data_IF_439580796828
#
_entry.id   IF_439580796828
#
_cell.length_a   1.000
_cell.length_b   1.000
_cell.length_c   1.000
_cell.angle_alpha   90.00
_cell.angle_beta   90.00
_cell.angle_gamma   90.00
#
_symmetry.space_group_name_H-M   'P 1'
#
loop_
_entity.id
_entity.type
_entity.pdbx_description
1 polymer ?
#
# COMPACT_ATOMS: atom_id res chain seq x y z
N UNK A 1 -23.32 -2.72 18.68
CA UNK A 1 -22.92 -3.88 18.34
C UNK A 1 -23.40 -3.65 16.90
N UNK A 2 -24.55 -3.39 16.61
CA UNK A 2 -25.39 -3.27 15.56
C UNK A 2 -24.66 -2.41 14.48
N UNK A 3 -24.31 -1.14 14.86
CA UNK A 3 -23.71 -0.31 13.96
C UNK A 3 -22.71 -0.94 13.31
N UNK A 4 -21.57 -0.96 14.47
CA UNK A 4 -20.44 -2.02 13.75
C UNK A 4 -20.50 -3.17 12.67
N UNK A 5 -21.36 -3.96 12.39
CA UNK A 5 -21.87 -5.15 11.96
C UNK A 5 -22.39 -4.34 10.41
N UNK A 6 -23.16 -3.25 10.84
CA UNK A 6 -23.59 -2.68 9.43
C UNK A 6 -22.95 -1.96 8.90
N UNK A 7 -21.67 -1.09 9.21
CA UNK A 7 -20.71 -0.65 8.19
C UNK A 7 -19.84 -1.43 7.48
N UNK A 8 -19.33 -2.66 8.61
CA UNK A 8 -18.63 -3.54 7.94
C UNK A 8 -19.18 -4.10 6.61
N UNK A 9 -20.46 -4.61 7.08
CA UNK A 9 -21.07 -5.03 5.96
C UNK A 9 -20.78 -3.86 4.26
N UNK A 10 -21.38 -2.81 4.75
CA UNK A 10 -21.41 -1.32 3.69
C UNK A 10 -20.12 -1.30 2.82
N UNK A 11 -18.77 -1.88 3.99
CA UNK A 11 -17.45 -1.24 3.24
C UNK A 11 -17.23 -2.72 2.40
N UNK A 12 -17.64 -3.90 3.18
CA UNK A 12 -17.11 -4.99 2.09
C UNK A 12 -17.88 -4.92 1.02
N UNK A 13 -19.21 -5.03 1.55
CA UNK A 13 -20.25 -4.72 -0.60
C UNK A 13 -19.50 -3.44 -1.34
N UNK A 14 -19.61 -1.94 -0.49
CA UNK A 14 -18.55 -0.98 -1.17
C UNK A 14 -17.45 -1.12 -1.74
N UNK A 15 -16.64 -1.90 -0.76
CA UNK A 15 -15.38 -2.29 -1.49
C UNK A 15 -15.27 -2.94 -2.68
N UNK A 16 -15.99 -4.27 -2.63
CA UNK A 16 -16.51 -5.06 -4.07
C UNK A 16 -17.12 -4.48 -4.71
N UNK A 17 -17.29 -3.65 -5.50
CA UNK A 17 -18.39 -2.70 -6.23
C UNK A 17 -17.39 -1.13 -6.43
N UNK A 18 -16.36 -0.61 -5.61
CA UNK A 18 -15.06 -0.24 -6.41
C UNK A 18 -14.30 -0.95 -7.28
N UNK A 19 -13.58 -1.82 -6.65
CA UNK A 19 -12.62 -3.03 -7.19
C UNK A 19 -13.19 -3.71 -8.32
N UNK A 20 -14.68 -3.80 -8.27
CA UNK A 20 -14.96 -4.54 -9.74
C UNK A 20 -15.59 -3.58 -10.70
N UNK A 21 -15.72 -2.20 -9.96
CA UNK A 21 -15.74 -1.27 -11.60
C UNK A 21 -14.08 -0.81 -11.49
N UNK A 22 -13.44 -1.10 -11.41
CA UNK A 22 -11.98 -0.74 -11.94
C UNK A 22 -11.23 0.07 -11.27
N UNK A 23 -11.87 0.67 -10.11
CA UNK A 23 -11.11 2.17 -9.61
C UNK A 23 -9.65 1.25 -8.77
N UNK A 24 -9.25 2.75 -9.47
CA UNK A 24 -7.51 2.35 -8.33
C UNK A 24 -7.73 2.76 -7.07
N UNK A 25 -7.88 1.58 -6.69
CA UNK A 25 -7.83 1.27 -5.13
C UNK A 25 -7.67 -0.51 -5.02
N UNK A 26 -7.01 -0.20 -3.58
CA UNK A 26 -6.46 -1.62 -2.89
C UNK A 26 -7.78 -1.85 -2.04
N UNK A 27 -7.56 -3.26 -1.93
CA UNK A 27 -8.76 -4.15 -0.97
C UNK A 27 -8.33 -4.05 0.11
N UNK A 28 -6.88 -3.35 0.50
CA UNK A 28 -6.22 -3.28 1.95
C UNK A 28 -7.07 -2.68 2.76
N UNK A 29 -7.18 -1.73 2.70
CA UNK A 29 -8.22 -0.82 3.70
C UNK A 29 -9.57 -1.54 4.28
N UNK A 30 -10.41 -1.94 3.49
CA UNK A 30 -11.38 -3.19 3.47
C UNK A 30 -10.84 -3.97 4.77
N UNK A 31 -9.67 -4.97 4.07
CA UNK A 31 -9.54 -6.03 4.95
C UNK A 31 -8.82 -5.47 6.28
N UNK A 32 -8.14 -4.47 6.67
CA UNK A 32 -7.75 -4.40 8.18
C UNK A 32 -8.81 -3.47 8.78
N UNK A 33 -9.82 -3.05 8.53
CA UNK A 33 -10.84 -2.46 9.06
C UNK A 33 -11.72 -3.64 9.27
N UNK A 34 -12.14 -4.64 8.43
CA UNK A 34 -13.17 -5.87 9.04
C UNK A 34 -11.83 -6.65 9.74
N UNK A 35 -10.92 -6.91 9.74
CA UNK A 35 -10.01 -7.64 10.66
C UNK A 35 -9.72 -6.81 12.08
N UNK A 36 -9.88 -5.75 12.13
CA UNK A 36 -9.92 -4.74 13.40
C UNK A 36 -10.96 -5.09 14.16
N UNK A 37 -12.65 -5.02 13.18
CA UNK A 37 -13.83 -5.47 14.33
C UNK A 37 -13.68 -6.78 14.74
N UNK A 38 -13.71 -7.57 13.79
CA UNK A 38 -13.68 -9.08 14.43
C UNK A 38 -12.78 -9.23 15.76
N UNK A 39 -11.47 -8.77 15.80
CA UNK A 39 -10.88 -8.38 17.17
C UNK A 39 -11.76 -8.06 17.96
N UNK A 40 -12.66 -6.44 17.70
CA UNK A 40 -13.56 -5.98 18.68
C UNK A 40 -14.33 -6.83 19.41
N UNK A 41 -15.01 -7.50 18.18
CA UNK A 41 -16.33 -8.78 18.53
C UNK A 41 -15.79 -9.68 19.35
N UNK A 42 -14.57 -10.24 19.39
CA UNK A 42 -14.16 -11.01 19.95
C UNK A 42 -14.17 -10.49 21.47
N UNK A 43 -13.58 -9.64 21.52
CA UNK A 43 -13.52 -8.83 22.72
C UNK A 43 -14.74 -8.45 23.56
N UNK A 44 -15.82 -8.36 23.19
CA UNK A 44 -17.46 -8.63 23.39
C UNK A 44 -17.63 -9.30 23.68
N UNK A 45 -17.31 -10.62 22.70
CA UNK A 45 -18.31 -11.84 23.26
C UNK A 45 -17.53 -12.42 24.43
N UNK A 46 -16.14 -12.24 24.28
CA UNK A 46 -15.38 -12.73 25.61
C UNK A 46 -15.68 -11.75 27.22
N UNK A 47 -16.40 -10.39 26.54
CA UNK A 47 -16.95 -9.92 27.77
C UNK A 47 -16.21 -8.76 28.18
N UNK A 48 -14.79 -8.57 27.93
CA UNK A 48 -13.59 -8.21 28.28
C UNK A 48 -13.32 -6.71 28.62
N UNK A 49 -13.44 -6.36 29.86
CA UNK A 49 -13.91 -4.98 30.41
C UNK A 49 -13.03 -3.95 30.51
N UNK A 50 -11.49 -4.78 30.09
CA UNK A 50 -10.02 -3.46 30.08
C UNK A 50 -10.38 -3.11 28.56
N UNK A 51 -10.38 -1.30 28.61
CA UNK A 51 -9.83 -0.66 27.44
C UNK A 51 -8.75 -1.20 26.79
N UNK A 52 -7.56 -1.79 27.22
CA UNK A 52 -6.31 -1.94 26.49
C UNK A 52 -6.16 -3.62 26.18
N UNK A 53 -7.05 -4.81 26.75
CA UNK A 53 -7.83 -5.76 25.68
C UNK A 53 -8.26 -5.38 24.68
N UNK A 54 -9.25 -4.59 24.78
CA UNK A 54 -10.21 -4.55 23.61
C UNK A 54 -9.14 -3.60 23.05
N UNK A 55 -8.04 -2.47 22.60
CA UNK A 55 -7.49 -2.15 21.86
C UNK A 55 -6.51 -3.12 21.21
N UNK A 56 -5.74 -3.98 22.05
CA UNK A 56 -5.18 -4.99 21.64
C UNK A 56 -5.60 -5.96 21.24
N UNK A 57 -7.13 -6.52 20.96
CA UNK A 57 -7.69 -7.22 20.21
C UNK A 57 -8.02 -6.60 18.32
N UNK A 58 -8.03 -4.93 18.63
CA UNK A 58 -8.29 -4.61 18.03
C UNK A 58 -7.35 -4.46 16.83
N UNK A 59 -6.18 -3.72 17.51
CA UNK A 59 -4.77 -4.15 16.48
C UNK A 59 -4.43 -5.40 15.95
N UNK A 60 -4.44 -6.30 16.84
CA UNK A 60 -4.24 -7.78 16.45
C UNK A 60 -5.42 -8.05 15.23
N UNK A 61 -6.40 -8.14 15.43
CA UNK A 61 -7.25 -8.29 13.83
C UNK A 61 -6.83 -7.13 13.03
N UNK A 62 -6.36 -6.39 13.16
CA UNK A 62 -5.74 -5.33 12.27
C UNK A 62 -4.65 -5.44 11.33
N UNK A 63 -4.12 -6.14 12.21
CA UNK A 63 -2.66 -6.67 11.18
C UNK A 63 -2.94 -7.90 11.14
N UNK A 64 -3.60 -8.84 11.55
CA UNK A 64 -4.30 -10.11 10.80
C UNK A 64 -5.01 -9.77 9.43
N UNK A 65 -5.94 -8.24 9.11
CA UNK A 65 -6.32 -8.05 8.19
C UNK A 65 -5.22 -7.66 7.21
N UNK A 66 -4.21 -7.31 7.29
CA UNK A 66 -3.17 -6.63 6.43
C UNK A 66 -2.85 -8.04 6.06
N UNK A 67 -2.27 -8.88 6.95
CA UNK A 67 -1.13 -9.83 6.32
C UNK A 67 -2.32 -11.11 6.16
N UNK A 68 -3.41 -10.91 5.57
CA UNK A 68 -4.01 -11.94 4.53
C UNK A 68 -4.24 -11.26 3.41
N UNK A 69 -4.26 -9.57 3.20
CA UNK A 69 -4.85 -9.23 2.33
C UNK A 69 -3.71 -9.06 1.10
N UNK A 70 -2.20 -9.65 1.98
CA UNK A 70 -0.84 -9.34 1.60
C UNK A 70 -0.25 -10.62 1.32
N UNK A 71 -0.33 -11.78 2.32
CA UNK A 71 -0.24 -13.02 2.37
C UNK A 71 1.84 -12.26 2.67
N UNK A 72 1.63 -11.29 3.96
CA UNK A 72 3.16 -10.61 4.80
C UNK A 72 2.51 -10.77 6.00
N UNK A 73 2.97 -11.71 6.82
CA UNK A 73 2.98 -11.35 8.10
C UNK A 73 3.66 -10.84 8.98
N UNK A 74 5.00 -10.97 8.37
CA UNK A 74 5.69 -9.86 9.61
C UNK A 74 5.81 -8.57 8.85
N UNK A 75 5.09 -7.93 7.97
CA UNK A 75 4.59 -6.68 7.22
C UNK A 75 3.49 -6.21 8.37
N UNK A 76 2.48 -7.54 8.29
CA UNK A 76 1.28 -6.93 9.31
C UNK A 76 1.80 -6.71 10.67
N UNK A 77 2.65 -7.08 11.02
CA UNK A 77 3.00 -6.95 12.18
C UNK A 77 3.99 -5.92 12.46
N UNK A 78 4.42 -5.43 11.61
CA UNK A 78 5.22 -4.14 11.40
C UNK A 78 3.86 -2.91 11.38
N UNK A 79 3.52 -2.84 10.23
CA UNK A 79 2.33 -1.83 10.64
C UNK A 79 1.88 -1.40 11.55
N UNK A 80 1.35 -2.52 12.67
CA UNK A 80 1.14 -2.39 14.34
C UNK A 80 1.77 -1.26 14.78
N UNK A 81 2.76 -1.65 14.66
CA UNK A 81 4.49 -0.81 15.62
C UNK A 81 4.99 0.38 15.04
N UNK A 82 4.33 0.48 13.54
CA UNK A 82 4.82 2.21 12.40
C UNK A 82 4.00 2.64 12.80
N UNK A 83 2.50 1.95 12.19
CA UNK A 83 1.54 2.96 11.74
C UNK A 83 0.46 3.30 13.18
N UNK A 84 -0.04 2.47 14.01
CA UNK A 84 -0.93 2.93 14.61
C UNK A 84 0.18 2.63 16.22
N UNK A 85 1.14 3.83 16.71
CA UNK A 85 1.58 4.15 17.39
C UNK A 85 1.14 4.57 18.51
N UNK A 86 0.46 5.24 18.06
CA UNK A 86 -0.68 6.23 18.80
C UNK A 86 -1.37 5.33 19.67
N UNK A 87 -2.08 4.38 19.05
CA UNK A 87 -3.20 3.77 19.64
C UNK A 87 -2.59 2.76 20.56
N UNK A 88 -1.95 1.91 19.86
CA UNK A 88 -1.19 0.68 20.63
C UNK A 88 -0.17 0.69 21.75
N UNK A 89 -0.71 -0.08 22.70
CA UNK A 89 0.66 0.37 24.29
C UNK A 89 1.22 -1.19 23.98
N UNK A 90 2.57 -0.93 23.70
CA UNK A 90 3.75 -1.98 23.88
C UNK A 90 3.96 -2.69 25.16
N UNK A 91 3.63 -3.79 25.27
CA UNK A 91 4.03 -4.90 26.51
C UNK A 91 3.61 -6.15 25.54
N UNK A 92 4.14 -7.29 26.46
CA UNK A 92 4.76 -8.42 26.11
C UNK A 92 3.21 -9.06 25.73
N UNK A 93 2.30 -8.78 26.10
CA UNK A 93 1.00 -9.72 26.07
C UNK A 93 0.23 -9.00 24.78
N UNK A 94 0.28 -7.57 24.52
CA UNK A 94 0.07 -7.13 23.30
C UNK A 94 0.62 -7.22 22.12
N UNK A 95 2.11 -7.73 21.82
CA UNK A 95 2.45 -8.26 21.33
C UNK A 95 2.42 -9.52 21.10
N UNK A 96 2.66 -10.77 21.95
CA UNK A 96 2.43 -12.21 21.58
C UNK A 96 0.58 -12.09 21.09
N UNK A 97 -0.04 -11.27 21.41
CA UNK A 97 -1.53 -11.24 20.70
C UNK A 97 -1.44 -11.01 19.22
N UNK A 98 -0.55 -9.78 19.02
CA UNK A 98 -0.59 -9.69 17.17
C UNK A 98 0.15 -10.81 16.80
N UNK A 99 1.32 -10.96 17.28
CA UNK A 99 2.35 -12.53 16.85
C UNK A 99 1.32 -13.42 16.51
N UNK A 100 0.16 -13.85 17.51
CA UNK A 100 -0.68 -15.16 17.50
C UNK A 100 -1.87 -14.88 16.13
N UNK A 101 -2.41 -14.02 16.51
CA UNK A 101 -3.69 -13.14 15.62
C UNK A 101 -2.86 -13.44 13.90
N UNK A 102 -1.69 -12.58 13.59
CA UNK A 102 -1.25 -13.16 12.40
C UNK A 102 -0.85 -13.95 12.17
N UNK A 103 -0.44 -14.83 12.92
CA UNK A 103 -0.03 -16.40 12.51
C UNK A 103 -1.03 -17.36 11.93
N UNK A 104 -1.96 -17.28 12.59
CA UNK A 104 -3.44 -18.35 12.48
C UNK A 104 -4.11 -16.98 11.26
N UNK A 105 -3.78 -16.37 10.81
CA UNK A 105 -4.68 -15.55 9.87
C UNK A 105 -3.47 -15.75 8.76
N UNK A 106 -2.37 -16.03 8.53
CA UNK A 106 -1.15 -16.27 7.70
C UNK A 106 -1.60 -18.02 7.20
N UNK A 107 -1.88 -19.04 8.33
CA UNK A 107 -1.98 -20.26 8.54
C UNK A 107 -3.22 -20.01 7.55
N UNK A 108 -4.53 -19.87 7.79
CA UNK A 108 -5.78 -19.94 6.80
C UNK A 108 -5.39 -19.20 5.83
N UNK A 109 -4.76 -18.29 5.13
CA UNK A 109 -4.67 -17.72 4.03
C UNK A 109 -3.85 -19.03 2.82
N UNK A 110 -2.94 -19.34 3.55
CA UNK A 110 -2.09 -20.65 3.31
C UNK A 110 -2.98 -21.64 2.51
N UNK A 111 -3.82 -22.34 3.73
CA UNK A 111 -4.76 -23.43 3.21
C UNK A 111 -5.15 -22.91 2.00
N UNK A 112 -6.09 -21.55 1.93
CA UNK A 112 -7.04 -21.63 0.94
C UNK A 112 -6.25 -21.29 -0.58
N UNK A 113 -5.27 -20.15 -0.19
CA UNK A 113 -4.54 -19.58 -1.77
C UNK A 113 -3.04 -20.71 -2.06
N UNK A 114 -2.42 -21.45 -1.27
CA UNK A 114 -1.16 -21.82 -1.22
C UNK A 114 -0.27 -20.55 -0.35
N UNK A 115 1.33 -21.24 -1.00
CA UNK A 115 2.34 -20.34 -0.10
C UNK A 115 2.90 -19.44 -1.34
N UNK A 116 2.60 -19.72 -2.76
CA UNK A 116 3.33 -18.94 -3.59
C UNK A 116 3.72 -17.42 -3.45
N UNK A 117 4.57 -16.57 -3.49
CA UNK A 117 4.88 -14.69 -3.54
C UNK A 117 3.30 -14.60 -4.08
N UNK A 118 3.15 -13.87 -3.65
CA UNK A 118 1.59 -12.31 -4.32
C UNK A 118 2.11 -11.82 -5.36
N UNK A 119 3.46 -11.49 -5.35
CA UNK A 119 3.84 -10.87 -6.80
C UNK A 119 4.95 -11.75 -7.41
N UNK A 120 4.94 -12.24 -9.03
CA UNK A 120 5.69 -12.99 -9.38
C UNK A 120 6.67 -12.45 -10.34
N UNK A 121 7.90 -11.18 -9.56
CA UNK A 121 8.82 -10.38 -10.64
C UNK A 121 9.63 -11.63 -11.05
N UNK A 122 9.89 -12.29 -10.66
CA UNK A 122 11.04 -13.28 -11.28
C UNK A 122 12.12 -13.15 -10.64
N UNK A 123 13.28 -13.70 -10.59
CA UNK A 123 14.61 -14.15 -10.01
C UNK A 123 15.17 -12.94 -10.59
N UNK A 124 15.61 -11.90 -9.84
CA UNK A 124 16.35 -10.71 -10.04
C UNK A 124 17.59 -11.06 -9.26
N UNK A 125 18.34 -10.09 -10.03
CA UNK A 125 20.17 -10.28 -9.67
C UNK A 125 20.02 -9.54 -8.42
N UNK A 126 21.50 -9.95 -7.63
CA UNK A 126 21.79 -9.27 -6.27
C UNK A 126 22.60 -8.02 -7.36
N UNK A 127 22.24 -6.95 -6.26
CA UNK A 127 22.47 -5.45 -6.91
C UNK A 127 24.08 -5.17 -5.82
N UNK A 128 25.31 -4.67 -6.91
CA UNK A 128 26.34 -4.72 -6.11
C UNK A 128 26.63 -3.58 -5.48
N UNK A 129 27.14 -3.71 -4.37
CA UNK A 129 28.18 -2.44 -3.19
C UNK A 129 28.27 -1.33 -3.94
N UNK A 130 28.59 -1.44 -5.07
CA UNK A 130 29.26 -0.07 -5.82
C UNK A 130 27.98 0.42 -6.33
N UNK A 131 26.59 -0.21 -6.16
CA UNK A 131 25.75 0.46 -7.01
C UNK A 131 24.51 1.07 -6.41
N UNK A 132 24.83 0.90 -5.15
CA UNK A 132 23.91 1.02 -4.03
C UNK A 132 23.57 2.68 -3.63
N UNK A 133 24.46 3.82 -4.12
CA UNK A 133 24.38 4.78 -4.54
C UNK A 133 23.31 5.27 -4.92
N UNK A 134 23.08 4.60 -6.69
CA UNK A 134 21.70 4.94 -7.07
C UNK A 134 20.72 4.47 -6.61
N UNK A 135 20.48 3.28 -5.73
CA UNK A 135 19.32 3.46 -4.37
C UNK A 135 18.98 4.60 -3.60
N UNK A 136 20.06 4.90 -2.97
CA UNK A 136 20.09 6.45 -2.58
C UNK A 136 19.82 7.40 -3.18
N UNK A 137 20.21 7.67 -4.55
CA UNK A 137 19.20 8.37 -5.13
C UNK A 137 17.52 8.31 -5.76
N UNK A 138 17.49 7.20 -5.90
CA UNK A 138 16.16 6.61 -5.96
C UNK A 138 15.14 6.83 -4.63
N UNK A 139 15.63 7.14 -3.61
CA UNK A 139 14.80 6.94 -2.51
C UNK A 139 15.17 8.33 -1.94
N UNK A 140 16.05 9.33 -2.41
CA UNK A 140 15.29 10.86 -2.52
C UNK A 140 14.67 11.34 -3.86
N UNK A 141 14.50 10.72 -4.98
CA UNK A 141 13.08 10.85 -5.41
C UNK A 141 12.24 10.64 -4.93
N UNK A 142 11.84 9.45 -4.18
CA UNK A 142 10.65 8.98 -3.53
C UNK A 142 10.46 9.65 -2.61
N UNK A 143 11.48 10.25 -1.62
CA UNK A 143 11.19 11.35 -0.51
C UNK A 143 10.63 13.03 -0.78
N UNK A 144 10.56 13.00 -2.43
CA UNK A 144 9.74 14.45 -3.12
C UNK A 144 8.79 14.09 -3.35
N UNK A 145 8.59 12.95 -3.73
CA UNK A 145 7.31 12.31 -4.48
C UNK A 145 6.47 12.52 -3.55
N UNK A 146 6.43 11.27 -2.15
CA UNK A 146 5.90 10.83 -1.30
C UNK A 146 4.89 11.98 -1.04
N UNK A 147 5.61 13.01 -0.90
CA UNK A 147 5.12 14.39 0.16
C UNK A 147 4.01 15.07 -0.59
N UNK A 148 4.67 14.79 -1.97
CA UNK A 148 3.76 15.50 -3.22
C UNK A 148 2.43 14.92 -3.31
N UNK A 149 2.23 13.22 -3.33
CA UNK A 149 1.23 12.18 -3.40
C UNK A 149 0.41 12.66 -2.36
N UNK A 150 1.03 12.69 -1.06
CA UNK A 150 -0.15 13.33 0.56
C UNK A 150 -0.57 14.83 -0.49
N UNK A 151 -0.27 15.28 -0.54
CA UNK A 151 -0.49 16.96 -0.75
C UNK A 151 -1.12 17.32 -1.84
N UNK A 152 -1.41 16.12 -2.56
CA UNK A 152 -2.59 15.95 -3.78
C UNK A 152 -3.63 15.35 -3.17
N UNK A 153 -3.71 14.25 -2.99
CA UNK A 153 -4.78 13.83 -1.74
C UNK A 153 -5.51 14.58 -1.10
N UNK A 154 -5.10 15.18 -0.22
CA UNK A 154 -4.91 16.24 0.63
C UNK A 154 -6.22 17.10 0.33
N UNK A 155 -5.50 17.60 -0.57
CA UNK A 155 -6.44 18.60 -1.70
C UNK A 155 -7.67 18.35 -2.38
N UNK A 156 -7.38 16.94 -3.01
CA UNK A 156 -8.04 16.47 -3.92
C UNK A 156 -9.58 15.95 -2.89
N UNK A 157 -9.30 15.64 -1.77
CA UNK A 157 -10.92 15.63 -0.82
C UNK A 157 -11.04 16.74 -0.26
N UNK A 158 -10.55 18.27 -0.01
CA UNK A 158 -10.66 19.41 0.27
C UNK A 158 -11.72 19.53 -0.96
N UNK A 159 -11.20 19.29 -1.95
CA UNK A 159 -12.25 20.00 -3.23
C UNK A 159 -13.28 18.56 -3.70
N UNK A 160 -13.13 17.70 -3.35
CA UNK A 160 -14.70 16.42 -3.54
C UNK A 160 -15.29 17.17 -2.31
N UNK A 161 -14.83 17.24 -0.89
CA UNK A 161 -15.90 17.86 0.06
C UNK A 161 -16.73 19.28 -0.46
N UNK A 162 -15.84 20.28 -0.99
CA UNK A 162 -16.56 21.64 -1.11
C UNK A 162 -17.19 20.87 -2.55
N UNK A 163 -17.47 20.43 -3.22
CA UNK A 163 -18.30 20.13 -4.08
C UNK A 163 -19.33 19.41 -3.75
N UNK A 164 -19.42 18.54 -3.10
CA UNK A 164 -20.84 17.38 -2.92
C UNK A 164 -21.16 18.44 -1.30
N UNK A 165 -20.62 18.94 -0.90
CA UNK A 165 -21.11 20.15 0.54
C UNK A 165 -21.80 19.31 1.34
N UNK A 166 -21.28 18.27 1.61
CA UNK A 166 -22.32 17.13 2.47
C UNK A 166 -23.64 16.76 2.40
N UNK A 167 -23.80 16.88 1.17
CA UNK A 167 -25.06 16.24 -0.07
C UNK A 167 -24.69 14.88 -0.19
N UNK A 168 -25.11 14.08 0.42
CA UNK A 168 -25.24 12.72 -0.22
C UNK A 168 -25.81 11.76 -1.43
N UNK A 169 -25.94 12.41 -2.14
CA UNK A 169 -26.79 12.52 -3.67
C UNK A 169 -25.27 12.66 -4.75
N UNK A 170 -25.00 13.89 -4.87
CA UNK A 170 -24.02 14.32 -5.13
C UNK A 170 -22.62 13.41 -4.68
N UNK A 171 -22.56 13.28 -3.32
CA UNK A 171 -21.36 12.25 -3.12
C UNK A 171 -21.27 11.06 -4.16
N UNK A 172 -22.66 10.30 -3.60
CA UNK A 172 -22.98 8.67 -4.92
C UNK A 172 -22.95 9.08 -5.76
N UNK A 173 -23.23 10.20 -6.37
CA UNK A 173 -22.88 10.14 -8.20
C UNK A 173 -21.39 10.80 -8.22
N UNK A 174 -20.86 11.22 -7.29
CA UNK A 174 -19.73 11.68 -7.98
C UNK A 174 -18.82 10.31 -8.10
N UNK A 175 -18.92 9.00 -6.80
CA UNK A 175 -18.46 7.98 -6.79
C UNK A 175 -18.48 7.48 -7.97
N UNK A 176 -20.49 7.28 -8.25
CA UNK A 176 -20.64 6.51 -9.57
C UNK A 176 -20.17 6.95 -10.82
N UNK A 177 -19.72 8.09 -11.07
CA UNK A 177 -18.91 9.05 -12.08
C UNK A 177 -17.63 8.13 -11.88
N UNK A 178 -17.02 8.05 -11.39
CA UNK A 178 -15.54 7.76 -10.98
C UNK A 178 -15.61 6.51 -11.63
N UNK A 179 -16.42 5.36 -10.47
CA UNK A 179 -16.26 4.46 -10.91
C UNK A 179 -16.62 3.61 -12.82
N UNK A 180 -17.36 4.68 -13.18
CA UNK A 180 -17.91 4.49 -14.54
C UNK A 180 -16.45 5.04 -15.69
N UNK A 181 -16.02 5.84 -15.36
CA UNK A 181 -14.57 6.26 -16.28
C UNK A 181 -13.64 5.35 -15.87
N UNK A 182 -13.59 4.80 -14.52
CA UNK A 182 -12.23 3.95 -14.29
C UNK A 182 -12.80 2.63 -15.13
N UNK A 183 -13.90 2.10 -15.06
CA UNK A 183 -14.35 0.64 -15.57
C UNK A 183 -14.42 0.95 -17.48
N UNK A 184 -14.62 1.75 -18.06
CA UNK A 184 -14.30 2.57 -19.19
C UNK A 184 -13.07 2.63 -19.67
N UNK A 185 -11.92 3.03 -18.27
CA UNK A 185 -10.67 3.24 -18.62
C UNK A 185 -10.33 1.15 -18.66
N UNK A 186 -10.25 0.64 -17.83
CA UNK A 186 -10.11 -0.76 -17.84
C UNK A 186 -10.68 -1.56 -18.93
N UNK A 187 -11.76 -1.07 -19.58
CA UNK A 187 -11.79 -1.78 -20.73
C UNK A 187 -11.23 -1.69 -21.99
N UNK A 188 -10.37 -0.35 -22.19
CA UNK A 188 -9.48 0.02 -23.11
C UNK A 188 -8.01 0.09 -22.79
N UNK A 189 -7.83 -0.18 -21.53
CA UNK A 189 -6.75 -0.40 -20.87
C UNK A 189 -6.64 -0.60 -19.87
N UNK A 190 -6.52 -2.05 -19.38
CA UNK A 190 -7.12 -2.67 -18.33
C UNK A 190 -5.19 -2.51 -17.04
N UNK A 191 -4.35 -2.04 -18.03
CA UNK A 191 -2.90 -2.16 -16.75
C UNK A 191 -3.31 -0.49 -16.34
N UNK A 192 -4.34 0.45 -17.01
CA UNK A 192 -4.82 1.74 -16.42
C UNK A 192 -5.52 1.98 -14.92
N UNK A 193 -6.44 0.81 -14.93
CA UNK A 193 -6.83 0.46 -14.02
C UNK A 193 -6.81 -0.05 -13.02
N UNK A 194 -7.71 -0.31 -12.00
CA UNK A 194 -7.57 -1.39 -10.35
C UNK A 194 -6.55 -0.93 -9.75
N UNK A 195 -6.40 -1.62 -8.69
CA UNK A 195 -5.02 -1.99 -7.77
C UNK A 195 -3.47 -1.47 -8.24
N UNK A 196 -3.81 -2.55 -9.42
CA UNK A 196 -2.38 -2.52 -10.40
C UNK A 196 -1.77 -3.67 -9.72
N UNK A 197 -1.85 -4.82 -9.00
CA UNK A 197 -1.10 -6.09 -8.83
C UNK A 197 -0.60 -6.52 -10.09
N UNK A 198 -1.76 -6.53 -11.39
CA UNK A 198 -1.27 -7.59 -12.48
C UNK A 198 -0.19 -6.54 -13.24
N UNK A 199 -0.22 -5.34 -13.19
CA UNK A 199 0.62 -4.37 -13.49
C UNK A 199 1.99 -4.58 -13.31
N UNK A 200 2.07 -4.58 -11.92
CA UNK A 200 4.04 -4.93 -11.00
C UNK A 200 4.56 -6.08 -11.56
N UNK A 201 4.37 -6.89 -12.10
CA UNK A 201 5.39 -7.79 -12.58
C UNK A 201 5.57 -7.26 -14.22
N UNK A 202 4.49 -7.11 -15.07
CA UNK A 202 5.24 -6.53 -16.53
C UNK A 202 5.22 -5.42 -16.74
N UNK A 203 5.72 -4.64 -15.52
CA UNK A 203 6.65 -3.03 -15.32
C UNK A 203 7.89 -3.65 -15.07
N UNK A 204 8.06 -4.68 -13.92
CA UNK A 204 9.41 -4.76 -13.34
C UNK A 204 10.00 -5.32 -14.67
N UNK A 205 9.22 -6.29 -15.38
CA UNK A 205 9.95 -7.12 -16.50
C UNK A 205 10.54 -5.96 -17.37
N UNK A 206 10.49 -4.87 -17.31
CA UNK A 206 11.15 -3.70 -18.42
C UNK A 206 10.28 -4.17 -19.82
N UNK A 207 8.96 -4.44 -19.78
CA UNK A 207 8.43 -4.65 -21.54
C UNK A 207 8.04 -3.36 -21.50
N UNK A 208 8.15 -2.41 -21.33
CA UNK A 208 7.53 -0.92 -21.45
C UNK A 208 8.67 0.15 -21.79
N UNK A 209 8.70 1.11 -22.55
CA UNK A 209 9.89 1.91 -22.49
C UNK A 209 9.86 2.94 -21.38
N UNK A 210 10.75 3.82 -21.02
CA UNK A 210 11.12 4.67 -19.88
C UNK A 210 9.54 6.06 -20.28
N UNK A 211 9.26 6.14 -21.38
CA UNK A 211 8.41 7.20 -21.40
C UNK A 211 6.90 6.80 -21.21
N UNK A 212 6.57 5.39 -21.57
CA UNK A 212 5.62 4.72 -21.70
C UNK A 212 5.30 4.71 -19.90
N UNK A 213 6.18 3.66 -19.26
CA UNK A 213 6.33 4.24 -17.61
C UNK A 213 6.21 5.23 -17.22
N UNK A 214 6.61 6.80 -17.31
CA UNK A 214 5.98 7.68 -16.71
C UNK A 214 4.91 8.17 -16.79
N UNK A 215 4.37 7.95 -18.17
CA UNK A 215 3.10 8.31 -18.68
C UNK A 215 2.12 7.50 -17.36
N UNK A 216 2.21 6.30 -17.20
CA UNK A 216 1.73 5.35 -16.57
C UNK A 216 1.37 5.86 -15.31
N UNK A 217 3.26 6.27 -14.99
CA UNK A 217 2.79 6.57 -13.26
C UNK A 217 1.89 7.95 -13.18
N UNK A 218 2.21 8.70 -13.97
CA UNK A 218 1.26 10.03 -13.96
C UNK A 218 -0.11 10.06 -14.12
N UNK A 219 -0.41 9.12 -15.03
CA UNK A 219 -1.99 8.82 -14.98
C UNK A 219 -2.77 8.08 -13.76
N UNK A 220 -1.77 7.10 -13.32
CA UNK A 220 -2.17 6.03 -11.97
C UNK A 220 -2.26 7.15 -10.91
N UNK A 221 -1.02 8.30 -11.10
CA UNK A 221 -1.16 9.25 -9.64
C UNK A 221 -2.31 9.78 -9.49
N UNK A 222 -3.10 10.59 -10.60
CA UNK A 222 -4.29 11.66 -10.43
C UNK A 222 -5.04 10.03 -10.67
N UNK A 223 -5.41 9.42 -11.12
CA UNK A 223 -6.35 8.09 -11.23
C UNK A 223 -6.71 7.80 -9.05
N UNK A 224 -5.40 7.44 -8.95
CA UNK A 224 -5.03 6.89 -7.47
C UNK A 224 -5.89 8.30 -6.57
N UNK A 225 -5.06 9.56 -6.83
CA UNK A 225 -5.66 10.31 -6.19
C UNK A 225 -7.40 10.91 -5.88
N UNK A 226 -8.07 10.79 -7.31
CA UNK A 226 -9.01 10.90 -7.34
C UNK A 226 -10.11 9.72 -6.84
N UNK A 227 -9.55 8.45 -6.68
CA UNK A 227 -10.79 7.27 -6.62
C UNK A 227 -10.04 7.43 -5.02
N UNK A 228 -9.10 7.82 -4.34
CA UNK A 228 -9.02 7.74 -3.00
C UNK A 228 -10.04 8.66 -2.64
N UNK A 229 -9.75 10.13 -2.90
CA UNK A 229 -10.20 11.17 -2.24
C UNK A 229 -11.96 11.08 -2.57
N UNK A 230 -12.47 10.61 -3.53
CA UNK A 230 -13.59 10.40 -3.42
C UNK A 230 -14.36 10.04 -2.10
N UNK A 231 -13.62 9.38 -1.38
CA UNK A 231 -14.41 8.53 -0.30
C UNK A 231 -14.64 7.21 -0.64
N UNK A 232 -14.89 6.84 -2.00
CA UNK A 232 -15.11 5.49 -2.20
C UNK A 232 -14.44 4.54 -1.36
N UNK A 233 -15.11 3.34 -0.77
CA UNK A 233 -14.44 2.53 0.37
C UNK A 233 -13.42 1.45 -0.92
N UNK A 234 -12.27 1.83 -0.36
CA UNK A 234 -10.81 1.12 -0.74
C UNK A 234 -9.56 1.73 0.07
N UNK A 235 -8.69 0.73 -0.13
CA UNK A 235 -6.85 1.49 0.23
C UNK A 235 -6.12 2.08 -0.45
N UNK A 236 -4.98 2.36 -0.47
CA UNK A 236 -3.66 2.95 -1.08
C UNK A 236 -2.88 2.17 -1.31
N UNK A 237 -2.66 1.15 -0.36
CA UNK A 237 -1.29 0.28 -0.66
C UNK A 237 -0.57 -0.23 -2.13
N UNK A 238 -2.02 -0.64 -2.49
CA UNK A 238 -1.88 -1.60 -3.86
C UNK A 238 -1.64 -0.53 -4.86
N UNK A 239 -2.20 0.45 -4.99
CA UNK A 239 -1.59 1.49 -5.87
C UNK A 239 -0.08 1.76 -5.66
N UNK A 240 0.02 2.55 -4.50
CA UNK A 240 1.46 2.94 -3.98
C UNK A 240 2.38 2.28 -4.78
N UNK A 241 2.37 0.71 -4.51
CA UNK A 241 3.20 -0.52 -4.96
C UNK A 241 3.17 -0.45 -6.38
N UNK A 242 2.10 -0.27 -6.81
CA UNK A 242 1.98 0.07 -8.33
C UNK A 242 2.75 0.86 -8.90
N UNK A 243 2.55 1.99 -8.33
CA UNK A 243 3.28 3.42 -8.75
C UNK A 243 5.24 3.53 -8.21
N UNK A 244 5.35 2.99 -7.48
CA UNK A 244 6.62 2.51 -6.87
C UNK A 244 7.04 1.37 -8.09
N UNK A 245 6.41 0.90 -8.68
CA UNK A 245 7.06 -0.01 -9.69
C UNK A 245 7.26 0.61 -10.99
N UNK A 246 6.83 1.43 -11.10
CA UNK A 246 6.65 2.18 -12.50
C UNK A 246 8.05 3.37 -12.56
N UNK A 247 7.92 4.32 -11.16
CA UNK A 247 9.05 5.41 -11.39
C UNK A 247 10.05 4.48 -10.88
N UNK A 248 10.29 3.48 -10.60
CA UNK A 248 11.06 2.55 -10.08
C UNK A 248 11.89 2.04 -11.49
N UNK A 249 11.15 1.54 -12.17
CA UNK A 249 11.76 0.35 -13.26
C UNK A 249 12.14 1.66 -14.02
N UNK A 250 11.20 2.98 -14.49
CA UNK A 250 11.46 3.92 -15.46
C UNK A 250 13.09 4.19 -15.03
N UNK A 251 13.38 4.68 -13.45
CA UNK A 251 14.79 5.10 -12.90
C UNK A 251 16.05 3.73 -13.42
N UNK A 252 15.10 2.69 -13.08
CA UNK A 252 16.63 1.59 -12.97
C UNK A 252 16.98 1.09 -15.04
N UNK A 253 15.79 1.54 -15.64
CA UNK A 253 16.33 1.89 -16.91
C UNK A 253 17.28 2.80 -17.46
N UNK A 254 16.76 4.11 -16.87
CA UNK A 254 17.70 4.97 -16.91
C UNK A 254 18.55 4.83 -16.23
N UNK A 255 18.81 4.18 -15.52
CA UNK A 255 20.40 4.23 -14.81
C UNK A 255 21.03 2.93 -15.79
N UNK A 256 20.74 1.94 -15.90
CA UNK A 256 21.29 0.73 -16.82
C UNK A 256 22.08 1.37 -18.40
N UNK A 257 20.87 2.25 -18.65
CA UNK A 257 21.48 3.40 -19.97
C UNK A 257 22.50 4.02 -20.09
N UNK A 258 22.60 4.34 -18.86
CA UNK A 258 23.58 5.57 -18.18
C UNK A 258 25.05 4.89 -17.42
N UNK A 259 24.68 4.09 -17.16
CA UNK A 259 25.92 3.02 -16.72
C UNK A 259 25.89 1.69 -16.66
N UNK A 260 26.39 1.43 -17.99
CA UNK A 260 26.05 0.07 -18.95
C UNK A 260 27.03 -0.52 -18.27
N UNK A 261 28.30 -0.17 -17.93
CA UNK A 261 29.72 -1.32 -17.24
C UNK A 261 29.00 -1.86 -16.01
N UNK A 262 27.78 -1.06 -15.09
CA UNK A 262 27.49 -2.15 -13.74
C UNK A 262 26.17 -2.96 -14.08
N UNK A 263 26.18 -3.60 -15.09
CA UNK A 263 25.07 -4.82 -15.67
C UNK A 263 24.37 -4.68 -14.97
N UNK A 264 23.30 -3.67 -14.63
CA UNK A 264 22.16 -3.10 -13.52
C UNK A 264 20.82 -3.61 -14.05
N UNK A 265 19.95 -4.58 -13.46
CA UNK A 265 18.50 -5.15 -13.84
C UNK A 265 17.53 -4.03 -13.30
N UNK A 266 16.84 -3.43 -14.36
CA UNK A 266 15.99 -2.22 -14.08
C UNK A 266 14.90 -2.76 -12.88
N UNK A 267 14.27 -3.88 -12.70
CA UNK A 267 13.49 -5.23 -11.99
C UNK A 267 14.00 -4.66 -10.60
N UNK A 268 15.37 -4.68 -10.07
CA UNK A 268 15.52 -4.49 -8.98
C UNK A 268 15.11 -2.95 -8.56
N UNK A 269 15.01 -1.78 -9.24
CA UNK A 269 14.95 -0.65 -9.00
C UNK A 269 13.40 -0.21 -8.50
N UNK A 270 12.78 -1.46 -9.40
CA UNK A 270 11.33 -1.62 -9.55
C UNK A 270 10.70 -2.14 -7.80
N UNK A 271 11.58 -3.08 -7.66
CA UNK A 271 11.21 -3.70 -6.20
C UNK A 271 11.35 -2.80 -5.18
N UNK A 272 12.65 -1.73 -4.83
CA UNK A 272 12.70 -1.16 -4.51
C UNK A 272 12.23 0.17 -4.24
N UNK A 273 11.56 0.27 -5.54
CA UNK A 273 10.75 1.73 -5.13
C UNK A 273 9.10 1.44 -5.19
N UNK A 274 8.92 0.29 -4.84
CA UNK A 274 7.61 -0.24 -3.93
C UNK A 274 7.79 0.13 -3.25
N UNK A 275 8.56 -0.54 -2.17
CA UNK A 275 9.29 -0.06 -0.51
C UNK A 275 8.98 1.27 -0.56
N UNK A 276 9.84 2.02 -1.18
CA UNK A 276 10.33 3.49 -1.23
C UNK A 276 8.78 4.57 -1.67
N UNK A 277 7.96 4.20 -2.29
CA UNK A 277 6.55 5.20 -1.97
C UNK A 277 5.89 5.24 -0.42
N UNK A 278 5.73 3.59 -0.46
CA UNK A 278 4.94 3.13 1.14
C UNK A 278 5.84 4.03 2.15
N UNK A 279 7.40 3.89 2.03
CA UNK A 279 8.56 4.45 3.29
C UNK A 279 8.15 6.25 3.11
N UNK A 280 8.10 6.77 2.63
CA UNK A 280 7.97 8.39 2.19
C UNK A 280 6.62 8.83 2.30
N UNK A 281 5.44 7.89 1.59
CA UNK A 281 4.36 8.76 2.24
C UNK A 281 3.41 8.36 3.34
N UNK A 282 4.12 6.84 4.09
CA UNK A 282 3.33 6.78 5.42
C UNK A 282 3.95 6.74 6.41
N UNK A 283 5.53 7.35 5.89
CA UNK A 283 6.55 6.75 7.01
C UNK A 283 6.74 6.06 7.99
N UNK A 284 6.35 4.39 7.12
CA UNK A 284 6.82 3.33 7.51
C UNK A 284 7.66 2.67 7.11
N UNK A 285 9.06 2.96 7.11
CA UNK A 285 9.81 2.25 6.09
C UNK A 285 10.05 0.39 6.18
N UNK A 286 9.81 0.42 7.82
CA UNK A 286 10.46 -1.06 7.65
C UNK A 286 9.28 -1.85 7.32
N UNK A 287 7.59 -1.38 7.84
CA UNK A 287 6.38 -2.62 7.34
C UNK A 287 6.98 -2.09 5.88
N UNK A 288 7.27 -0.98 4.49
CA UNK A 288 7.41 -1.43 3.12
C UNK A 288 8.28 -2.10 3.07
N UNK A 289 9.79 -1.90 3.61
CA UNK A 289 10.83 -3.15 3.48
C UNK A 289 9.97 -4.36 3.12
N UNK A 290 9.67 -4.97 4.76
CA UNK A 290 9.20 -5.63 4.77
C UNK A 290 7.79 -7.08 4.30
N UNK A 291 7.02 -5.50 3.82
CA UNK A 291 5.87 -5.60 2.88
C UNK A 291 6.43 -6.58 1.20
N UNK A 292 7.09 -5.52 1.12
CA UNK A 292 7.34 -6.15 -0.42
C UNK A 292 8.29 -6.93 -0.35
N UNK A 293 9.27 -7.02 0.45
CA UNK A 293 10.07 -9.14 0.35
C UNK A 293 9.28 -10.11 0.54
N UNK A 294 8.19 -10.06 1.24
CA UNK A 294 7.06 -10.77 1.64
C UNK A 294 6.54 -11.44 0.31
N UNK A 295 5.67 -9.94 -0.21
CA UNK A 295 5.51 -10.28 -1.57
C UNK A 295 5.72 -10.35 -2.44
N UNK A 296 7.59 -10.40 -3.00
CA UNK A 296 8.04 -10.93 -3.91
C UNK A 296 8.94 -11.97 -4.02
N UNK A 297 9.18 -12.83 -2.56
CA UNK A 297 10.06 -13.12 -1.99
C UNK A 297 11.70 -13.53 -2.47
N UNK A 298 11.98 -11.59 -2.96
CA UNK A 298 13.16 -11.07 -3.21
C UNK A 298 13.90 -10.66 -1.99
N UNK A 299 14.38 -11.77 -1.06
CA UNK A 299 14.85 -11.24 0.00
C UNK A 299 16.96 -10.69 -0.17
N UNK A 300 16.95 -10.86 -1.03
CA UNK A 300 18.23 -10.63 -1.77
C UNK A 300 18.33 -9.16 -1.93
N UNK A 301 17.15 -8.56 -1.63
CA UNK A 301 17.37 -6.99 -2.36
C UNK A 301 17.14 -6.19 -1.05
N UNK A 302 17.29 -7.44 0.03
CA UNK A 302 17.07 -6.26 1.58
C UNK A 302 18.38 -4.91 1.93
N UNK A 303 19.32 -4.98 1.20
CA UNK A 303 19.81 -4.08 1.48
C UNK A 303 19.98 -3.11 0.72
N UNK A 304 19.26 -3.03 -0.97
CA UNK A 304 19.12 -1.54 -1.46
C UNK A 304 17.53 -0.89 -1.05
N UNK A 305 16.77 -1.90 -0.39
CA UNK A 305 15.76 -1.89 -0.38
C UNK A 305 15.62 -0.79 1.31
N UNK A 306 16.27 -1.21 1.90
CA UNK A 306 16.90 -0.58 3.30
C UNK A 306 17.32 0.87 2.88
N UNK A 307 18.30 1.06 1.75
CA UNK A 307 18.90 2.43 1.96
C UNK A 307 17.76 3.10 0.62
N UNK A 308 16.82 2.71 -0.12
CA UNK A 308 15.98 2.84 -0.47
C UNK A 308 15.16 3.74 0.44
N UNK A 309 14.55 2.90 1.03
CA UNK A 309 12.99 3.00 1.71
C UNK A 309 13.48 4.29 2.85
N UNK A 310 14.76 3.98 3.39
CA UNK A 310 15.51 4.62 4.78
C UNK A 310 15.64 6.09 4.05
N UNK A 311 16.41 6.26 2.93
CA UNK A 311 16.54 7.61 2.40
C UNK A 311 15.40 8.73 1.83
N UNK A 312 13.84 7.48 1.21
CA UNK A 312 12.53 8.22 0.80
C UNK A 312 12.49 9.24 2.03
N UNK A 313 12.39 7.83 3.03
CA UNK A 313 11.56 8.74 4.29
C UNK A 313 12.20 9.51 5.18
N UNK A 314 13.88 10.02 5.53
CA UNK A 314 14.33 11.32 5.85
C UNK A 314 14.27 12.12 5.34
N UNK A 315 14.35 12.01 3.62
CA UNK A 315 14.19 13.41 2.75
C UNK A 315 12.30 13.54 3.07
N UNK A 316 11.61 12.82 2.49
CA UNK A 316 9.94 13.54 2.92
C UNK A 316 10.18 14.24 4.56
N UNK A 317 10.82 13.53 5.66
CA UNK A 317 10.86 14.35 6.48
C UNK A 317 11.48 15.07 6.97
N UNK A 318 12.46 15.36 6.12
CA UNK A 318 13.26 17.07 6.23
C UNK A 318 12.37 18.33 5.31
N UNK A 319 11.88 17.44 4.44
CA UNK A 319 11.21 18.43 3.65
C UNK A 319 9.66 18.55 4.41
N UNK A 320 9.40 18.03 5.54
CA UNK A 320 8.43 18.32 6.27
C UNK A 320 7.08 18.23 5.95
N UNK A 321 6.78 17.05 5.50
CA UNK A 321 6.09 16.06 4.73
C UNK A 321 5.28 15.51 6.04
N UNK A 322 3.82 15.12 5.80
CA UNK A 322 3.04 14.62 7.25
C UNK A 322 2.69 13.19 6.79
N UNK A 323 3.00 12.27 7.40
CA UNK A 323 2.07 11.03 7.24
C UNK A 323 0.92 11.08 6.66
N UNK A 324 0.50 9.91 5.40
CA UNK A 324 -0.61 10.32 5.24
C UNK A 324 -1.90 9.96 5.94
N UNK A 325 -2.32 8.79 6.83
CA UNK A 325 -2.92 8.44 7.85
C UNK A 325 -2.81 8.99 9.03
N UNK A 326 -1.74 10.03 9.53
CA UNK A 326 -2.42 11.11 10.60
C UNK A 326 -2.54 12.44 10.12
N UNK A 327 -2.81 12.39 9.33
CA UNK A 327 -3.69 13.59 8.67
C UNK A 327 -5.01 13.61 8.11
N UNK A 328 -5.39 12.23 7.75
CA UNK A 328 -6.58 12.39 7.36
C UNK A 328 -7.12 11.70 8.27
N UNK A 329 -6.64 11.51 10.15
CA UNK A 329 -7.53 11.06 10.83
C UNK A 329 -7.42 12.08 11.82
#
# INVERSE_FOLDING_TARGET
SSDVCSSDLVKFIGGMGTLGAGMVLGREGPTVQLGGNVGRMVGDLFRMRSAEARHTLLATGAAAGLSAAFNAPLAGILFIIEEMRAQFRYNLISIKAVFTGVIMSSIVFRLFNGEGAVIEVGKLTNAPVNTLWLYLILGMIFGVVGPLFNTFILRAQDMFQRIHGGNTTKWVLMGGLLGGICGVLGFIEPNAAGGGFGLIPIAAAGNFSVGLLLFMFISRVITTVLCFSSGAPGGIFAPMLALGTLLGTAFGMAAEAGFPAYHLDAGTFAVAGMGALLAASLRAPLTGIVLVLEMTDNYQLILPMIITCLGATLLAQFLGGKPLYSTIL
#
